data_IF_101568166690
#
_entry.id   IF_101568166690
#
_cell.length_a   1.000
_cell.length_b   1.000
_cell.length_c   1.000
_cell.angle_alpha   90.00
_cell.angle_beta   90.00
_cell.angle_gamma   90.00
#
_symmetry.space_group_name_H-M   'P 1'
#
loop_
_entity.id
_entity.type
_entity.pdbx_description
1 polymer ?
#
# COMPACT_ATOMS: atom_id res chain seq x y z
N UNK A 1 21.36 18.51 4.21
CA UNK A 1 21.91 17.65 3.49
C UNK A 1 20.77 16.61 3.63
N UNK A 2 20.75 15.93 1.99
CA UNK A 2 19.70 14.64 1.87
C UNK A 2 20.49 13.51 1.99
N UNK A 3 20.42 12.70 2.99
CA UNK A 3 21.67 11.64 3.86
C UNK A 3 20.94 10.84 3.09
N UNK A 4 21.80 9.70 2.28
CA UNK A 4 21.25 8.22 1.74
C UNK A 4 20.90 7.68 2.53
N UNK A 5 19.78 6.97 2.72
CA UNK A 5 19.54 5.49 3.86
C UNK A 5 19.97 4.34 3.43
N UNK A 6 21.34 4.22 3.78
CA UNK A 6 22.16 3.05 3.57
C UNK A 6 21.29 1.83 3.95
N UNK A 7 20.59 1.65 5.02
CA UNK A 7 19.63 0.11 5.75
C UNK A 7 18.81 -0.27 4.19
N UNK A 8 18.93 0.70 3.28
CA UNK A 8 17.78 0.35 2.15
C UNK A 8 18.47 -0.49 0.98
N UNK A 9 18.05 -0.98 0.10
CA UNK A 9 18.77 -1.13 -1.31
C UNK A 9 18.92 -0.33 -2.01
N UNK A 10 20.16 -0.56 -2.80
CA UNK A 10 20.14 0.79 -4.08
C UNK A 10 19.53 0.81 -4.83
N UNK A 11 18.52 0.25 -5.03
CA UNK A 11 17.29 0.20 -5.84
C UNK A 11 15.74 0.10 -5.22
N UNK A 12 15.13 0.31 -6.53
CA UNK A 12 13.61 0.49 -5.75
C UNK A 12 12.82 -0.90 -4.87
N UNK A 13 11.92 -0.74 -3.69
CA UNK A 13 11.90 -2.17 -3.07
C UNK A 13 10.95 -2.73 -3.85
N UNK A 14 10.84 -4.46 -3.80
CA UNK A 14 9.44 -4.93 -4.34
C UNK A 14 8.81 -4.72 -3.13
N UNK A 15 7.26 -5.22 -3.24
CA UNK A 15 6.39 -5.03 -2.77
C UNK A 15 6.58 -5.72 -1.25
N UNK A 16 7.07 -6.92 -1.29
CA UNK A 16 7.42 -8.03 -0.60
C UNK A 16 8.76 -7.14 0.41
N UNK A 17 9.72 -6.33 0.20
CA UNK A 17 10.05 -5.80 1.21
C UNK A 17 9.31 -4.24 1.45
N UNK A 18 8.77 -3.99 1.02
CA UNK A 18 7.90 -2.59 1.78
C UNK A 18 7.12 -3.35 2.61
N UNK A 19 6.66 -4.66 2.79
CA UNK A 19 5.59 -5.20 3.20
C UNK A 19 6.56 -5.84 4.82
N UNK A 20 8.14 -5.93 4.64
CA UNK A 20 8.69 -6.73 5.75
C UNK A 20 9.09 -5.41 6.70
N UNK A 21 8.81 -4.22 5.71
CA UNK A 21 9.43 -2.65 7.02
C UNK A 21 8.22 -2.58 7.66
N UNK A 22 8.49 -2.55 9.14
CA UNK A 22 7.85 -1.81 10.16
C UNK A 22 7.16 -0.81 9.86
N UNK A 23 6.31 -0.57 10.01
CA UNK A 23 5.11 0.76 9.78
C UNK A 23 5.54 2.01 8.59
N UNK A 24 6.24 1.05 7.09
CA UNK A 24 6.10 1.68 5.82
C UNK A 24 5.20 1.38 4.95
N UNK A 25 4.59 2.25 4.47
CA UNK A 25 3.85 2.32 2.99
C UNK A 25 4.44 2.66 1.74
N UNK A 26 3.74 2.13 0.49
CA UNK A 26 4.22 2.27 -0.61
C UNK A 26 3.45 3.91 -0.92
N UNK A 27 4.39 4.80 -1.58
CA UNK A 27 3.24 6.00 -2.04
C UNK A 27 3.42 6.23 -3.47
N UNK A 28 4.26 5.45 -4.46
CA UNK A 28 4.41 5.58 -5.80
C UNK A 28 4.74 4.17 -5.96
N UNK A 29 4.11 3.60 -7.02
CA UNK A 29 4.79 2.36 -7.49
C UNK A 29 4.67 2.25 -8.72
N UNK A 30 5.40 1.31 -9.47
CA UNK A 30 5.63 1.04 -10.78
C UNK A 30 4.21 -0.23 -11.08
N UNK A 31 2.94 -0.21 -11.77
CA UNK A 31 1.86 -0.99 -11.76
C UNK A 31 2.43 -2.27 -11.97
N UNK A 32 2.99 -2.15 -13.18
CA UNK A 32 3.87 -3.90 -13.74
C UNK A 32 4.51 -4.58 -12.75
N UNK A 33 5.71 -3.96 -12.28
CA UNK A 33 6.48 -5.10 -11.12
C UNK A 33 6.24 -4.60 -9.91
N UNK A 34 5.31 -3.98 -9.31
CA UNK A 34 5.02 -3.67 -8.06
C UNK A 34 5.94 -3.04 -7.10
N UNK A 35 7.47 -2.02 -7.83
CA UNK A 35 8.09 -1.69 -7.36
C UNK A 35 8.06 -0.47 -6.86
N UNK A 36 7.60 -0.48 -5.84
CA UNK A 36 8.37 0.89 -4.94
C UNK A 36 9.47 1.92 -4.90
N UNK A 37 9.00 3.43 -5.11
CA UNK A 37 9.85 4.63 -5.71
C UNK A 37 9.49 5.75 -4.60
N UNK A 38 8.46 5.74 -4.20
CA UNK A 38 8.54 6.42 -2.88
C UNK A 38 7.70 5.53 -1.57
N UNK A 39 8.40 5.63 -0.73
CA UNK A 39 8.05 4.76 1.10
C UNK A 39 7.65 6.57 1.77
N UNK A 40 6.98 5.72 3.00
CA UNK A 40 6.39 6.28 3.99
C UNK A 40 6.66 5.91 5.33
N UNK A 41 7.22 6.26 6.14
CA UNK A 41 7.17 6.03 6.82
C UNK A 41 6.43 6.33 8.37
N UNK A 42 4.82 6.02 9.01
CA UNK A 42 3.91 6.91 9.77
C UNK A 42 4.18 5.80 11.32
N UNK A 43 4.64 6.68 11.89
CA UNK A 43 4.72 6.46 13.56
C UNK A 43 3.45 7.35 14.20
N UNK A 44 3.02 7.01 15.41
CA UNK A 44 2.62 7.69 16.59
C UNK A 44 3.17 9.11 16.59
N UNK A 45 4.75 8.84 16.43
CA UNK A 45 5.61 10.23 16.93
C UNK A 45 6.30 11.16 15.58
N UNK A 46 6.47 10.18 14.43
CA UNK A 46 6.80 10.91 13.41
C UNK A 46 6.28 10.50 11.92
N UNK A 47 6.35 11.46 11.01
CA UNK A 47 6.44 10.96 9.72
C UNK A 47 7.68 11.26 9.07
N UNK A 48 7.80 10.09 8.38
CA UNK A 48 9.10 10.45 7.17
C UNK A 48 8.90 9.61 5.68
N UNK A 49 9.32 10.56 4.73
CA UNK A 49 9.19 10.22 3.74
C UNK A 49 10.22 10.39 2.66
N UNK A 50 10.89 8.94 2.33
CA UNK A 50 11.83 8.21 1.13
C UNK A 50 11.74 8.31 0.00
N UNK A 51 12.53 9.05 -0.99
CA UNK A 51 12.27 8.59 -2.32
C UNK A 51 13.69 8.10 -3.08
N UNK A 52 13.47 7.25 -4.23
CA UNK A 52 14.44 6.51 -4.58
C UNK A 52 14.55 7.28 -5.79
N UNK A 53 16.36 7.79 -5.69
CA UNK A 53 16.77 8.69 -6.61
C UNK A 53 17.94 7.87 -7.69
N UNK A 54 17.35 7.47 -8.81
CA UNK A 54 18.20 6.97 -9.35
C UNK A 54 19.49 8.02 -9.83
N UNK A 55 19.57 9.38 -9.33
CA UNK A 55 20.93 10.00 -9.63
C UNK A 55 22.15 10.11 -8.79
N UNK A 56 21.40 9.59 -7.79
CA UNK A 56 22.37 9.48 -6.33
C UNK A 56 22.58 7.68 -5.91
N UNK A 57 22.06 6.70 -7.21
CA UNK A 57 21.94 5.31 -6.86
C UNK A 57 21.23 4.83 -5.25
N UNK A 58 20.64 5.47 -4.87
CA UNK A 58 19.40 5.15 -3.47
C UNK A 58 18.75 5.85 -2.95
N UNK A 59 17.82 5.67 -1.71
CA UNK A 59 17.13 6.34 -1.27
C UNK A 59 17.30 7.34 -0.84
N UNK A 60 16.45 8.38 -0.73
CA UNK A 60 17.07 9.60 0.05
C UNK A 60 15.59 10.40 0.95
N UNK A 61 15.63 10.47 1.85
CA UNK A 61 15.14 11.29 2.55
C UNK A 61 14.43 12.56 2.03
N UNK A 62 13.11 13.01 1.82
CA UNK A 62 12.87 14.55 1.30
C UNK A 62 12.17 15.21 2.21
N UNK A 63 11.38 14.44 3.12
CA UNK A 63 10.26 14.83 3.71
C UNK A 63 10.40 14.51 5.17
N UNK A 64 10.29 15.07 6.54
CA UNK A 64 10.33 14.78 7.85
C UNK A 64 9.74 15.69 8.70
N UNK A 65 8.68 15.19 9.85
CA UNK A 65 8.14 16.13 10.71
C UNK A 65 7.60 14.77 11.60
N UNK A 66 8.34 15.85 13.00
CA UNK A 66 7.93 14.79 14.30
C UNK A 66 7.22 15.92 15.16
N UNK A 67 6.16 14.89 15.41
CA UNK A 67 5.14 14.98 16.14
C UNK A 67 3.98 14.06 16.44
N UNK A 68 3.20 14.29 16.90
CA UNK A 68 1.74 13.47 16.86
C UNK A 68 0.92 13.73 15.05
N UNK A 69 0.29 12.95 14.89
CA UNK A 69 0.19 12.59 13.19
C UNK A 69 -1.64 13.25 13.93
N UNK A 70 -1.56 14.68 12.36
CA UNK A 70 -3.05 15.21 12.64
C UNK A 70 -3.53 15.41 11.26
N UNK A 71 -4.18 15.63 10.59
CA UNK A 71 -4.85 15.98 9.01
C UNK A 71 -3.91 17.46 8.41
N UNK A 72 -3.44 17.87 9.37
CA UNK A 72 -2.65 19.29 8.64
C UNK A 72 -0.96 18.46 8.19
N UNK A 73 -0.63 17.95 9.10
CA UNK A 73 0.84 17.15 9.10
C UNK A 73 0.23 15.63 7.47
N UNK A 74 -0.90 15.34 7.31
CA UNK A 74 -1.32 14.60 5.97
C UNK A 74 -1.15 15.24 4.93
N UNK A 75 -1.60 16.75 5.02
CA UNK A 75 -1.88 17.59 4.07
C UNK A 75 -0.61 18.12 3.17
N UNK A 76 0.18 18.11 4.40
CA UNK A 76 2.10 18.75 3.86
C UNK A 76 2.59 17.40 3.66
N UNK A 77 2.24 16.31 4.12
CA UNK A 77 3.07 15.32 3.86
C UNK A 77 2.64 14.98 2.45
N UNK A 78 1.10 15.14 1.76
CA UNK A 78 0.80 14.52 0.44
C UNK A 78 1.08 15.60 -0.65
N UNK A 79 1.51 16.40 -0.25
CA UNK A 79 2.15 18.10 -0.87
C UNK A 79 3.60 17.82 -1.07
N UNK A 80 4.53 17.52 -0.34
CA UNK A 80 5.22 16.97 -0.13
C UNK A 80 5.57 15.74 -1.30
N UNK A 81 5.01 14.86 -1.00
CA UNK A 81 5.19 13.64 -1.63
C UNK A 81 4.78 13.95 -3.73
N UNK A 82 3.47 14.47 -4.17
CA UNK A 82 3.31 15.23 -4.65
C UNK A 82 4.57 16.13 -5.61
N UNK A 83 5.02 17.14 -4.74
CA UNK A 83 5.56 17.76 -5.21
C UNK A 83 7.13 16.96 -5.69
N UNK A 84 7.27 15.66 -4.76
CA UNK A 84 9.29 15.61 -4.95
C UNK A 84 8.73 14.71 -6.25
N UNK A 85 7.79 13.95 -6.37
CA UNK A 85 7.12 12.40 -7.32
C UNK A 85 7.30 13.65 -8.36
N UNK A 86 6.66 14.50 -8.66
CA UNK A 86 6.60 15.21 -10.07
C UNK A 86 7.73 16.08 -10.36
N UNK A 87 8.86 15.80 -9.44
CA UNK A 87 9.77 16.36 -9.86
C UNK A 87 11.14 15.79 -10.12
N UNK A 88 10.90 14.43 -9.54
CA UNK A 88 11.38 13.21 -10.09
C UNK A 88 11.35 12.63 -11.30
N UNK A 89 10.06 12.10 -11.42
CA UNK A 89 9.36 11.32 -12.05
C UNK A 89 8.23 11.71 -13.16
N UNK A 90 7.98 12.56 -13.20
CA UNK A 90 7.37 13.78 -13.93
C UNK A 90 6.77 12.93 -15.70
N UNK A 91 7.42 12.21 -16.06
CA UNK A 91 7.57 11.72 -17.42
C UNK A 91 6.67 10.97 -17.05
N UNK A 92 7.41 9.94 -16.37
CA UNK A 92 6.62 8.04 -16.01
C UNK A 92 5.33 8.21 -15.25
N UNK A 93 5.03 9.36 -14.75
CA UNK A 93 3.94 9.85 -13.66
C UNK A 93 2.95 9.85 -14.86
N UNK A 94 3.18 10.65 -16.07
CA UNK A 94 2.26 11.41 -17.08
C UNK A 94 2.14 10.33 -18.06
N UNK A 95 3.12 9.76 -18.12
CA UNK A 95 2.99 8.22 -19.22
C UNK A 95 1.87 6.73 -18.69
N UNK A 96 1.98 7.19 -17.20
CA UNK A 96 1.14 5.89 -16.30
C UNK A 96 2.47 4.81 -16.32
N UNK A 97 3.42 4.83 -16.38
CA UNK A 97 4.83 3.82 -16.07
C UNK A 97 4.74 3.79 -14.19
N UNK A 98 4.36 5.24 -13.98
CA UNK A 98 4.69 5.02 -12.49
C UNK A 98 3.10 5.64 -11.85
N UNK A 99 2.27 5.38 -10.46
CA UNK A 99 1.33 5.38 -10.25
C UNK A 99 1.53 6.24 -9.23
N UNK A 100 0.83 7.34 -8.07
CA UNK A 100 0.58 7.50 -6.51
C UNK A 100 -0.56 6.02 -6.00
N UNK A 101 0.31 6.18 -5.05
CA UNK A 101 -0.50 5.08 -3.83
C UNK A 101 -0.96 5.52 -2.79
N UNK A 102 -1.77 5.32 -1.86
CA UNK A 102 -2.28 5.08 -0.78
C UNK A 102 -3.83 5.72 -0.33
N UNK A 103 -3.84 5.81 0.58
CA UNK A 103 -5.14 6.58 0.58
C UNK A 103 -5.70 8.14 0.20
N UNK A 104 -5.12 8.55 -0.44
CA UNK A 104 -5.06 10.24 -0.71
C UNK A 104 -4.45 9.94 -2.74
N UNK A 105 -4.71 9.00 -3.55
CA UNK A 105 -4.72 8.75 -4.95
C UNK A 105 -5.61 9.02 -5.19
N UNK A 106 -5.70 10.47 -5.89
CA UNK A 106 -6.69 11.03 -6.50
C UNK A 106 -7.29 10.59 -8.05
N UNK A 107 -6.55 9.55 -8.45
CA UNK A 107 -6.51 9.00 -9.36
C UNK A 107 -8.23 7.90 -9.09
N UNK A 108 -9.31 7.88 -10.27
CA UNK A 108 -10.25 7.90 -9.82
C UNK A 108 -10.92 6.28 -10.27
N UNK A 109 -9.81 5.38 -10.41
CA UNK A 109 -9.78 4.29 -10.45
C UNK A 109 -8.86 3.42 -9.52
N UNK A 110 -9.52 3.00 -8.06
CA UNK A 110 -9.24 2.15 -7.18
C UNK A 110 -9.51 1.02 -7.56
N UNK A 111 -8.62 0.53 -8.79
CA UNK A 111 -8.84 -1.00 -9.42
C UNK A 111 -8.85 -2.15 -8.39
N UNK A 112 -10.12 -2.49 -7.51
CA UNK A 112 -9.94 -2.88 -6.23
C UNK A 112 -9.68 -4.29 -6.62
N UNK A 113 -9.33 -5.15 -7.62
CA UNK A 113 -8.89 -5.95 -8.06
C UNK A 113 -7.31 -6.32 -8.03
N UNK A 114 -6.68 -4.96 -8.45
CA UNK A 114 -5.22 -4.91 -7.87
C UNK A 114 -4.57 -5.22 -6.75
N UNK A 115 -5.13 -4.28 -5.33
CA UNK A 115 -4.30 -4.15 -4.64
C UNK A 115 -4.50 -5.41 -3.39
N UNK A 116 -4.62 -6.70 -3.98
CA UNK A 116 -4.92 -8.12 -3.39
C UNK A 116 -3.12 -8.56 -2.97
N UNK A 117 -2.54 -8.45 -1.24
CA UNK A 117 -1.47 -8.72 -1.04
C UNK A 117 -1.01 -10.24 -1.75
N UNK A 118 0.49 -10.05 -1.88
CA UNK A 118 1.03 -10.99 -2.82
C UNK A 118 0.76 -12.24 -2.32
N UNK A 119 0.83 -12.31 -1.46
CA UNK A 119 0.75 -13.95 -0.56
C UNK A 119 -0.92 -14.43 -0.97
N UNK A 120 -1.84 -13.66 -0.93
CA UNK A 120 -3.00 -13.85 -1.61
C UNK A 120 -2.77 -14.30 -3.25
N UNK A 121 -2.29 -13.40 -4.03
CA UNK A 121 -2.19 -13.50 -5.44
C UNK A 121 -0.99 -14.78 -5.96
N UNK A 122 -0.40 -15.16 -4.74
CA UNK A 122 0.13 -16.27 -5.07
C UNK A 122 -0.43 -17.57 -4.75
N UNK A 123 -1.91 -17.64 -3.68
CA UNK A 123 -2.94 -18.69 -3.18
C UNK A 123 -1.79 -19.19 -1.86
N UNK A 124 -1.20 -18.00 -1.55
CA UNK A 124 -0.50 -18.86 -0.04
C UNK A 124 -1.48 -18.70 1.11
N UNK A 125 -1.88 -17.19 0.70
CA UNK A 125 -3.50 -16.81 1.72
C UNK A 125 -4.42 -16.65 0.94
N UNK A 126 -5.72 -17.81 1.81
CA UNK A 126 -7.18 -17.25 1.11
C UNK A 126 -7.27 -15.89 1.49
N UNK A 127 -7.97 -15.66 0.39
CA UNK A 127 -9.01 -14.84 -0.39
C UNK A 127 -10.38 -14.66 0.48
N UNK A 128 -10.93 -13.33 1.00
CA UNK A 128 -12.58 -13.79 1.50
C UNK A 128 -12.99 -12.54 0.69
N UNK A 129 -13.80 -12.93 -0.46
CA UNK A 129 -15.08 -11.99 -1.54
C UNK A 129 -16.22 -12.36 -0.91
N UNK A 130 -16.84 -11.44 -0.22
CA UNK A 130 -18.50 -11.50 0.07
C UNK A 130 -19.52 -11.58 -1.51
N UNK A 131 -20.21 -12.09 -1.85
CA UNK A 131 -20.42 -12.35 -3.23
C UNK A 131 -21.71 -11.35 -2.75
N UNK A 132 -22.55 -10.98 -1.71
CA UNK A 132 -23.36 -9.75 -1.62
C UNK A 132 -23.52 -8.38 -1.44
N UNK A 133 -22.50 -8.14 -0.43
CA UNK A 133 -21.90 -6.60 0.27
C UNK A 133 -20.28 -6.08 -0.43
N UNK A 134 -19.44 -6.79 -1.02
CA UNK A 134 -18.48 -6.22 -1.19
C UNK A 134 -17.28 -6.28 -0.28
N UNK A 135 -17.64 -7.02 0.76
CA UNK A 135 -16.51 -7.32 1.71
C UNK A 135 -15.45 -8.24 1.31
N UNK A 136 -14.47 -7.44 1.05
CA UNK A 136 -13.35 -7.82 0.48
C UNK A 136 -12.19 -7.84 1.65
N UNK A 137 -11.67 -8.90 2.12
CA UNK A 137 -10.60 -9.45 3.01
C UNK A 137 -9.84 -10.60 2.45
N UNK A 138 -8.66 -10.42 3.29
CA UNK A 138 -7.43 -11.76 3.15
C UNK A 138 -7.23 -12.61 4.32
N UNK A 139 -6.66 -13.87 4.22
CA UNK A 139 -6.38 -14.65 5.59
C UNK A 139 -5.17 -13.82 5.99
N UNK A 140 -4.30 -12.90 5.90
CA UNK A 140 -3.65 -12.25 6.37
C UNK A 140 -4.59 -11.14 7.37
N UNK A 141 -5.15 -10.55 7.19
CA UNK A 141 -6.35 -9.58 7.98
C UNK A 141 -7.40 -10.01 8.77
N UNK A 142 -8.14 -11.20 8.51
CA UNK A 142 -8.87 -11.95 8.77
C UNK A 142 -8.98 -13.54 9.05
N UNK A 143 -9.64 -14.39 9.99
CA UNK A 143 -9.54 -15.36 10.24
C UNK A 143 -10.74 -16.17 9.48
N UNK A 144 -10.59 -17.32 8.81
CA UNK A 144 -11.68 -17.77 8.07
C UNK A 144 -12.95 -17.89 9.03
N UNK A 145 -12.91 -17.65 10.16
CA UNK A 145 -13.88 -17.98 11.19
C UNK A 145 -14.51 -16.61 11.37
N UNK A 146 -14.06 -15.62 11.29
CA UNK A 146 -15.00 -14.23 11.01
C UNK A 146 -15.55 -13.73 9.87
N UNK A 147 -14.69 -14.20 8.76
CA UNK A 147 -15.66 -14.50 7.39
C UNK A 147 -16.65 -15.22 7.42
N UNK A 148 -16.49 -16.49 7.58
CA UNK A 148 -18.07 -17.19 8.15
C UNK A 148 -19.19 -16.59 8.97
N UNK A 149 -18.85 -15.61 10.16
CA UNK A 149 -19.33 -15.49 10.99
C UNK A 149 -19.71 -14.24 10.36
N UNK A 150 -19.42 -13.35 9.47
CA UNK A 150 -19.77 -12.65 8.77
C UNK A 150 -20.88 -12.81 7.71
N UNK A 151 -20.78 -13.39 6.95
CA UNK A 151 -21.31 -14.67 5.56
C UNK A 151 -23.41 -14.70 6.57
N UNK A 152 -23.41 -15.38 7.95
CA UNK A 152 -24.38 -15.42 9.06
C UNK A 152 -24.85 -14.43 8.88
N UNK A 153 -24.10 -13.40 9.63
CA UNK A 153 -24.93 -12.25 10.69
C UNK A 153 -25.23 -11.08 9.41
N UNK A 154 -24.37 -10.91 8.32
CA UNK A 154 -24.67 -10.07 7.35
C UNK A 154 -25.89 -10.53 6.62
N UNK A 155 -25.63 -11.69 5.99
CA UNK A 155 -26.80 -12.33 4.83
C UNK A 155 -27.73 -13.11 5.42
N UNK A 156 -27.56 -13.47 6.50
CA UNK A 156 -28.08 -14.78 7.37
C UNK A 156 -28.06 -15.89 6.67
N UNK A 157 -26.56 -16.84 6.14
CA UNK A 157 -26.75 -18.07 5.41
C UNK A 157 -26.31 -18.75 6.35
N UNK A 158 -26.77 -20.00 6.00
CA UNK A 158 -26.83 -21.43 7.08
C UNK A 158 -25.69 -21.47 7.05
N UNK A 159 -24.61 -22.36 7.93
CA UNK A 159 -23.59 -23.08 8.45
C UNK A 159 -22.96 -24.00 7.21
N UNK A 160 -24.24 -24.54 5.76
CA UNK A 160 -23.54 -25.30 5.05
C UNK A 160 -23.29 -24.27 4.14
N UNK A 161 -24.20 -23.58 3.61
CA UNK A 161 -24.21 -22.23 2.72
C UNK A 161 -22.44 -21.12 2.65
N UNK A 162 -22.10 -21.11 4.31
CA UNK A 162 -21.04 -20.10 4.41
C UNK A 162 -20.32 -21.34 4.10
N UNK A 163 -19.68 -22.27 4.08
CA UNK A 163 -19.04 -23.59 4.31
C UNK A 163 -18.64 -23.76 2.38
N UNK A 164 -20.21 -23.59 1.63
CA UNK A 164 -19.49 -23.78 0.55
C UNK A 164 -19.01 -22.08 0.00
N UNK A 165 -19.59 -21.40 0.33
CA UNK A 165 -18.50 -19.61 -0.26
C UNK A 165 -17.54 -19.64 0.49
N UNK A 166 -17.29 -20.45 1.44
CA UNK A 166 -16.00 -20.19 1.80
C UNK A 166 -14.51 -21.51 1.04
N UNK A 167 -15.49 -22.35 0.47
CA UNK A 167 -14.29 -23.25 -0.43
C UNK A 167 -14.31 -23.58 -1.77
N UNK A 168 -15.28 -22.28 -2.27
CA UNK A 168 -15.49 -22.47 -3.40
C UNK A 168 -14.87 -21.54 -4.44
#
# INVERSE_FOLDING_TARGET
MSETFSSLPSRALTEREVQSLDDATAYCRDPESGAAYIIVYLTDSSVVALGYDQRKDGWVQFHSQDGEFSEAAVDDLDDAVKGWARSRFGDRLNAGDLRMTGPYDSTPERDEEKEMPWEVKQGLEPEYDCPDCGFHESGLTKSPQDYLQHLKKAHGYDDSEAMEILNG
#
